data_IF_456801085948
#
_entry.id   IF_456801085948
#
_cell.length_a   1.000
_cell.length_b   1.000
_cell.length_c   1.000
_cell.angle_alpha   90.00
_cell.angle_beta   90.00
_cell.angle_gamma   90.00
#
_symmetry.space_group_name_H-M   'P 1'
#
loop_
_entity.id
_entity.type
_entity.pdbx_description
1 polymer ?
#
# COMPACT_ATOMS: atom_id res chain seq x y z
N UNK A 1 -2.16 -11.82 -34.22
CA UNK A 1 -2.22 -12.00 -32.87
C UNK A 1 -3.88 -11.67 -32.11
N UNK A 2 -4.54 -12.68 -32.23
CA UNK A 2 -5.76 -12.61 -31.53
C UNK A 2 -5.63 -11.82 -30.09
N UNK A 3 -6.19 -11.30 -29.45
CA UNK A 3 -6.44 -10.74 -28.40
C UNK A 3 -7.08 -11.61 -27.21
N UNK A 4 -6.27 -11.43 -26.04
CA UNK A 4 -6.69 -12.76 -24.79
C UNK A 4 -7.94 -12.58 -24.93
N UNK A 5 -8.87 -13.62 -24.86
CA UNK A 5 -10.56 -13.54 -23.94
C UNK A 5 -10.69 -13.08 -23.03
N UNK A 6 -11.90 -12.38 -22.79
CA UNK A 6 -12.02 -11.93 -21.84
C UNK A 6 -12.20 -12.59 -20.26
N UNK A 7 -12.27 -14.07 -20.45
CA UNK A 7 -12.24 -14.41 -18.97
C UNK A 7 -10.69 -14.87 -18.40
N UNK A 8 -9.66 -15.10 -19.79
CA UNK A 8 -8.41 -14.78 -19.18
C UNK A 8 -7.87 -13.46 -18.64
N UNK A 9 -8.41 -12.55 -19.13
CA UNK A 9 -8.65 -11.00 -18.42
C UNK A 9 -8.97 -10.94 -17.22
N UNK A 10 -9.92 -11.28 -16.60
CA UNK A 10 -10.61 -11.36 -15.64
C UNK A 10 -10.26 -12.20 -15.06
N UNK A 11 -9.62 -13.43 -15.28
CA UNK A 11 -9.07 -13.69 -14.28
C UNK A 11 -7.43 -13.48 -14.20
N UNK A 12 -6.74 -12.60 -14.65
CA UNK A 12 -5.73 -12.03 -14.32
C UNK A 12 -6.02 -10.83 -13.02
N UNK A 13 -7.11 -10.25 -13.67
CA UNK A 13 -7.44 -8.77 -13.02
C UNK A 13 -7.91 -9.01 -11.31
N UNK A 14 -8.20 -10.25 -11.27
CA UNK A 14 -8.96 -11.06 -10.05
C UNK A 14 -7.96 -10.73 -8.61
N UNK A 15 -6.23 -10.87 -9.23
CA UNK A 15 -5.30 -11.28 -8.02
C UNK A 15 -5.38 -9.85 -7.60
N UNK A 16 -5.96 -8.39 -8.20
CA UNK A 16 -5.76 -6.97 -7.45
C UNK A 16 -6.18 -7.20 -6.32
N UNK A 17 -7.60 -8.33 -5.86
CA UNK A 17 -7.66 -8.37 -4.72
C UNK A 17 -6.78 -8.35 -3.40
N UNK A 18 -5.97 -9.45 -3.41
CA UNK A 18 -4.77 -9.68 -3.29
C UNK A 18 -4.04 -9.47 -3.00
N UNK A 19 -3.67 -8.17 -3.54
CA UNK A 19 -2.58 -7.47 -3.90
C UNK A 19 -2.45 -6.17 -2.79
N UNK A 20 -3.63 -5.42 -2.57
CA UNK A 20 -4.34 -4.28 -2.28
C UNK A 20 -4.29 -4.73 -0.41
N UNK A 21 -5.91 -5.93 -0.48
CA UNK A 21 -6.31 -6.37 0.88
C UNK A 21 -5.54 -7.02 2.21
N UNK A 22 -4.71 -7.90 2.02
CA UNK A 22 -3.33 -8.01 3.02
C UNK A 22 -2.97 -7.24 3.30
N UNK A 23 -2.00 -6.29 2.70
CA UNK A 23 -1.09 -4.96 2.94
C UNK A 23 -2.19 -4.35 4.02
N UNK A 24 -3.46 -4.09 3.76
CA UNK A 24 -4.06 -3.03 4.23
C UNK A 24 -4.31 -3.21 5.47
N UNK A 25 -4.96 -4.75 5.90
CA UNK A 25 -5.26 -4.76 6.77
C UNK A 25 -4.03 -5.49 7.58
N UNK A 26 -2.66 -6.20 7.49
CA UNK A 26 -1.94 -5.96 8.36
C UNK A 26 -1.36 -4.62 8.74
N UNK A 27 -1.26 -3.56 7.77
CA UNK A 27 -0.95 -2.08 7.68
C UNK A 27 -1.84 -1.50 9.24
N UNK A 28 -2.88 -1.85 9.37
CA UNK A 28 -4.23 -1.00 10.09
C UNK A 28 -4.19 -2.30 11.45
N UNK A 29 -4.53 -3.23 11.27
CA UNK A 29 -5.47 -4.27 12.34
C UNK A 29 -4.39 -4.87 13.13
N UNK A 30 -3.01 -5.66 12.14
CA UNK A 30 -2.44 -6.15 12.86
C UNK A 30 -1.41 -5.74 14.29
N UNK A 31 -0.89 -4.53 14.24
CA UNK A 31 -0.69 -3.73 15.36
C UNK A 31 -1.78 -3.89 16.51
N UNK A 32 -3.22 -3.66 16.26
CA UNK A 32 -4.26 -3.66 17.14
C UNK A 32 -4.14 -5.04 17.56
N UNK A 33 -3.96 -6.05 17.27
CA UNK A 33 -3.89 -7.62 17.49
C UNK A 33 -3.09 -7.65 18.47
N UNK A 34 -1.84 -7.49 18.21
CA UNK A 34 -0.43 -7.36 19.50
C UNK A 34 -0.72 -6.30 20.21
N UNK A 35 -0.59 -5.46 20.31
CA UNK A 35 -0.66 -4.21 21.07
C UNK A 35 -1.90 -3.51 21.08
N UNK A 36 -2.56 -4.49 21.74
CA UNK A 36 -4.44 -3.51 22.42
C UNK A 36 -4.43 -2.20 23.11
N UNK A 37 -5.06 -1.36 22.95
CA UNK A 37 -4.82 -0.75 24.09
C UNK A 37 -6.02 -0.95 25.33
N UNK A 38 -7.08 -1.48 24.96
CA UNK A 38 -7.99 -2.42 26.68
C UNK A 38 -7.54 -3.26 27.11
N UNK A 39 -6.28 -4.25 26.63
CA UNK A 39 -5.95 -5.30 27.26
C UNK A 39 -4.21 -5.33 27.56
N UNK A 40 -3.67 -5.81 28.35
CA UNK A 40 -2.28 -6.26 28.36
C UNK A 40 -1.87 -6.33 27.26
N UNK A 41 -0.79 -5.77 26.71
CA UNK A 41 0.10 -5.96 25.20
C UNK A 41 0.32 -7.39 24.85
N UNK A 42 0.27 -8.09 23.79
CA UNK A 42 1.24 -9.33 23.73
C UNK A 42 2.51 -9.60 23.38
N UNK A 43 2.64 -8.22 23.46
CA UNK A 43 4.45 -7.94 22.45
C UNK A 43 4.44 -6.18 22.89
N UNK A 44 5.71 -5.80 23.41
CA UNK A 44 5.78 -4.56 23.45
C UNK A 44 5.86 -3.86 22.65
N UNK A 45 4.92 -2.62 22.24
CA UNK A 45 4.58 -1.96 21.22
C UNK A 45 6.62 -1.31 20.17
N UNK A 46 7.19 -1.16 20.69
CA UNK A 46 8.21 -0.75 20.03
C UNK A 46 8.89 -2.35 19.54
N UNK A 47 9.01 -3.02 19.95
CA UNK A 47 9.09 -4.90 19.49
C UNK A 47 8.20 -5.06 18.02
N UNK A 48 7.35 -4.97 18.63
CA UNK A 48 6.21 -4.93 17.53
C UNK A 48 6.13 -4.70 16.38
N UNK A 49 6.50 -3.22 16.31
CA UNK A 49 6.61 -1.99 15.11
C UNK A 49 8.35 -2.63 14.69
N UNK A 50 9.17 -2.90 15.51
CA UNK A 50 10.19 -3.13 15.02
C UNK A 50 9.87 -4.19 14.12
N UNK A 51 9.55 -5.62 14.62
CA UNK A 51 8.78 -6.49 13.21
C UNK A 51 8.41 -6.52 12.09
N UNK A 52 7.52 -5.42 12.61
CA UNK A 52 6.66 -5.03 11.01
C UNK A 52 7.84 -4.11 10.28
N UNK A 53 8.55 -3.42 10.99
CA UNK A 53 9.56 -2.83 9.99
C UNK A 53 10.65 -3.87 9.26
N UNK A 54 11.04 -4.37 9.85
CA UNK A 54 12.03 -5.39 9.49
C UNK A 54 11.71 -6.47 8.39
N UNK A 55 10.36 -6.73 8.36
CA UNK A 55 9.54 -7.39 7.56
C UNK A 55 9.21 -6.19 6.37
N UNK A 56 9.16 -4.86 6.28
CA UNK A 56 8.56 -4.34 5.14
C UNK A 56 10.40 -4.26 4.43
N UNK A 57 11.48 -4.19 5.61
CA UNK A 57 12.72 -4.35 4.47
C UNK A 57 13.08 -5.75 3.74
N UNK A 58 12.73 -6.73 4.75
CA UNK A 58 12.67 -8.32 3.82
C UNK A 58 12.13 -8.20 2.08
N UNK A 59 10.74 -7.30 2.85
CA UNK A 59 10.15 -7.46 1.11
C UNK A 59 10.52 -6.55 0.27
N UNK A 60 11.43 -5.40 0.74
CA UNK A 60 12.03 -4.23 -0.28
C UNK A 60 13.60 -5.36 -0.51
N UNK A 61 14.26 -6.19 -0.11
CA UNK A 61 15.18 -6.38 -0.40
C UNK A 61 15.14 -8.30 -1.26
N UNK A 62 13.91 -8.42 -0.69
CA UNK A 62 13.44 -9.99 -1.72
C UNK A 62 12.57 -9.75 -3.02
N UNK A 63 12.05 -8.39 -3.45
CA UNK A 63 11.77 -8.36 -4.29
C UNK A 63 12.72 -8.44 -5.64
N UNK A 64 14.05 -8.01 -5.60
CA UNK A 64 14.55 -8.20 -6.96
C UNK A 64 15.33 -9.62 -6.80
N UNK A 65 15.89 -10.22 -5.41
CA UNK A 65 16.05 -11.82 -5.94
C UNK A 65 14.95 -12.08 -6.15
N UNK A 66 13.49 -12.38 -5.60
CA UNK A 66 12.94 -13.43 -6.31
C UNK A 66 12.40 -12.92 -7.88
N UNK A 67 12.59 -11.44 -8.15
CA UNK A 67 12.42 -11.10 -9.39
C UNK A 67 13.28 -11.83 -10.54
N UNK A 68 14.91 -11.77 -10.05
CA UNK A 68 15.71 -12.72 -11.06
C UNK A 68 15.81 -14.34 -10.63
N UNK A 69 15.29 -14.89 -9.92
CA UNK A 69 14.56 -16.00 -9.23
C UNK A 69 13.80 -16.72 -10.36
N UNK A 70 12.74 -15.67 -10.31
CA UNK A 70 11.51 -16.36 -11.07
C UNK A 70 11.60 -16.05 -12.70
N UNK A 71 12.60 -15.10 -13.29
CA UNK A 71 13.14 -15.07 -14.66
C UNK A 71 13.89 -16.05 -14.61
N UNK A 72 14.90 -16.58 -13.62
CA UNK A 72 15.82 -17.78 -14.01
C UNK A 72 15.32 -18.96 -14.41
N UNK A 73 13.91 -18.96 -13.65
CA UNK A 73 13.35 -20.38 -13.22
C UNK A 73 12.60 -20.99 -14.53
N UNK A 74 12.70 -22.14 -14.83
CA UNK A 74 12.25 -23.10 -15.96
C UNK A 74 11.45 -24.56 -15.73
N UNK A 75 10.32 -24.46 -15.74
CA UNK A 75 8.98 -25.45 -15.20
C UNK A 75 8.50 -26.10 -16.40
N UNK A 76 7.70 -26.75 -16.36
CA UNK A 76 6.89 -27.19 -17.30
C UNK A 76 5.73 -26.50 -17.56
N UNK A 77 5.38 -25.88 -16.26
CA UNK A 77 3.94 -24.70 -16.03
C UNK A 77 4.80 -23.45 -16.23
N UNK A 78 6.07 -22.93 -16.98
CA UNK A 78 6.12 -21.79 -16.89
C UNK A 78 7.51 -21.16 -15.73
N UNK A 79 7.35 -20.18 -15.97
CA UNK A 79 9.27 -19.41 -15.12
C UNK A 79 8.03 -18.61 -13.82
N UNK A 80 6.96 -18.31 -13.74
CA UNK A 80 6.66 -17.34 -13.38
C UNK A 80 5.76 -18.17 -12.07
N UNK A 81 4.30 -18.94 -12.66
CA UNK A 81 3.58 -19.86 -12.71
C UNK A 81 4.02 -20.45 -11.40
N UNK A 82 4.65 -21.22 -11.55
CA UNK A 82 5.55 -22.18 -10.19
C UNK A 82 5.28 -21.03 -8.51
N UNK A 83 5.93 -19.94 -8.64
CA UNK A 83 5.58 -19.54 -7.32
C UNK A 83 4.54 -18.72 -6.82
N UNK A 84 3.43 -18.93 -8.08
CA UNK A 84 2.34 -18.14 -7.26
C UNK A 84 1.79 -19.45 -7.07
N UNK A 85 1.49 -20.63 -7.72
CA UNK A 85 0.95 -22.19 -7.14
C UNK A 85 1.43 -22.44 -6.16
N UNK A 86 2.39 -22.32 -6.06
CA UNK A 86 3.20 -22.92 -4.37
C UNK A 86 3.30 -21.95 -3.53
N UNK A 87 3.61 -20.58 -3.72
CA UNK A 87 3.46 -19.87 -2.97
C UNK A 87 2.08 -19.29 -2.16
N UNK A 88 0.88 -19.25 -3.19
CA UNK A 88 -0.61 -18.84 -2.56
C UNK A 88 -1.15 -19.61 -1.47
N UNK A 89 -0.82 -20.77 -1.43
CA UNK A 89 -1.48 -21.47 -0.27
C UNK A 89 -0.58 -21.58 1.07
N UNK A 90 0.35 -21.47 1.23
CA UNK A 90 1.63 -21.45 2.53
C UNK A 90 1.06 -19.63 2.86
N UNK A 91 1.05 -18.48 1.86
CA UNK A 91 0.62 -17.42 2.04
C UNK A 91 -0.55 -17.27 2.39
N UNK A 92 -1.65 -17.77 2.20
CA UNK A 92 -2.81 -17.66 2.78
C UNK A 92 -2.77 -18.61 4.41
N UNK A 93 -2.20 -19.62 4.58
CA UNK A 93 -2.06 -20.17 5.74
C UNK A 93 -1.07 -19.25 6.97
N UNK A 94 0.02 -18.58 6.72
CA UNK A 94 0.72 -17.69 7.33
C UNK A 94 -0.18 -16.46 7.58
N UNK A 95 -1.06 -16.17 6.51
CA UNK A 95 -1.70 -14.96 6.97
C UNK A 95 -2.75 -15.39 7.98
N UNK A 96 -3.94 -16.46 7.75
CA UNK A 96 -4.24 -17.43 9.29
C UNK A 96 -3.62 -16.88 10.53
N UNK A 97 -2.19 -17.80 10.36
CA UNK A 97 -1.78 -17.70 11.34
C UNK A 97 -0.83 -16.37 12.49
N UNK A 98 -0.48 -15.61 11.75
CA UNK A 98 -0.69 -13.80 12.24
C UNK A 98 -1.58 -13.52 13.40
N UNK A 99 -3.45 -14.12 13.23
CA UNK A 99 -4.09 -13.66 13.99
C UNK A 99 -3.92 -14.56 15.49
N UNK A 100 -3.75 -15.41 15.97
CA UNK A 100 -3.50 -16.63 16.24
C UNK A 100 -2.59 -16.71 16.94
N UNK A 101 -1.89 -15.43 18.07
CA UNK A 101 -1.08 -15.57 19.06
C UNK A 101 -1.48 -16.55 20.17
N UNK A 102 0.13 -17.59 19.97
CA UNK A 102 -0.12 -18.89 20.89
C UNK A 102 -0.38 -18.91 22.93
N UNK A 103 -0.25 -17.30 22.89
CA UNK A 103 -0.28 -17.19 24.36
C UNK A 103 -1.05 -16.49 24.45
N UNK A 104 -2.25 -15.78 25.73
CA UNK A 104 -2.98 -14.82 25.58
C UNK A 104 -2.93 -13.53 26.14
N UNK A 105 -1.51 -13.97 27.00
CA UNK A 105 -1.04 -12.20 27.74
C UNK A 105 0.88 -12.29 27.10
N UNK A 106 1.05 -10.92 27.74
CA UNK A 106 2.60 -11.06 27.59
C UNK A 106 3.43 -11.80 27.35
N UNK A 107 3.79 -12.53 26.76
CA UNK A 107 5.35 -13.90 26.63
C UNK A 107 5.80 -13.46 25.39
N UNK A 108 7.11 -13.92 25.85
CA UNK A 108 8.65 -14.13 24.50
C UNK A 108 8.10 -14.51 23.42
N UNK A 109 7.32 -15.71 24.08
CA UNK A 109 6.85 -16.92 22.28
C UNK A 109 5.93 -16.10 21.61
N UNK A 110 5.32 -15.29 22.03
CA UNK A 110 4.46 -14.23 21.06
C UNK A 110 5.49 -13.85 20.30
N UNK A 111 6.27 -13.15 21.08
CA UNK A 111 7.34 -12.04 19.99
C UNK A 111 8.04 -12.44 19.23
N UNK A 112 8.73 -13.92 19.52
CA UNK A 112 9.20 -14.66 18.51
C UNK A 112 8.46 -15.27 17.32
N UNK A 113 6.84 -15.71 17.77
CA UNK A 113 6.39 -16.10 17.01
C UNK A 113 5.40 -15.46 15.67
N UNK A 114 4.94 -13.44 16.24
CA UNK A 114 4.97 -12.68 15.51
C UNK A 114 5.91 -12.44 14.44
N UNK A 115 7.23 -12.10 15.05
CA UNK A 115 8.52 -11.97 14.14
C UNK A 115 8.48 -13.15 12.95
N UNK A 116 8.44 -14.03 13.52
CA UNK A 116 8.83 -15.10 12.71
C UNK A 116 8.16 -15.26 11.20
N UNK A 117 6.32 -15.28 11.93
CA UNK A 117 4.85 -15.44 11.01
C UNK A 117 5.49 -13.90 10.04
N UNK A 118 5.47 -12.50 10.57
CA UNK A 118 5.85 -11.42 10.01
C UNK A 118 6.81 -11.55 8.40
N UNK A 119 7.95 -12.04 9.01
CA UNK A 119 9.32 -12.38 7.92
C UNK A 119 8.55 -13.04 7.06
N UNK A 120 8.16 -14.30 7.38
CA UNK A 120 7.80 -15.44 6.53
C UNK A 120 6.37 -14.86 5.48
N UNK A 121 6.11 -14.14 6.34
CA UNK A 121 4.25 -13.23 5.08
C UNK A 121 4.96 -12.81 4.14
N UNK A 122 6.23 -11.75 4.59
CA UNK A 122 6.86 -11.02 3.45
C UNK A 122 7.36 -11.35 2.53
N UNK A 123 8.27 -12.30 3.11
CA UNK A 123 8.99 -13.46 1.84
C UNK A 123 7.85 -13.83 1.05
N UNK A 124 6.75 -14.78 1.60
CA UNK A 124 5.74 -14.98 0.37
C UNK A 124 5.15 -14.49 -0.06
N UNK A 125 4.84 -13.40 0.56
CA UNK A 125 3.93 -12.13 -0.29
C UNK A 125 4.98 -11.74 -1.75
N UNK A 126 6.17 -11.69 -1.32
CA UNK A 126 7.05 -10.87 -2.44
C UNK A 126 7.18 -12.16 -3.49
N UNK A 127 7.04 -13.22 -3.03
CA UNK A 127 7.45 -14.51 -3.96
C UNK A 127 6.07 -15.02 -4.68
N UNK A 128 5.24 -14.35 -4.23
CA UNK A 128 3.71 -14.72 -5.19
C UNK A 128 3.84 -13.39 -6.02
N UNK A 129 3.52 -12.04 -5.33
CA UNK A 129 3.35 -10.88 -5.67
C UNK A 129 4.07 -10.25 -7.00
N UNK A 130 5.04 -10.46 -6.58
CA UNK A 130 6.62 -10.11 -7.58
C UNK A 130 6.57 -10.96 -9.14
N UNK A 131 6.25 -12.00 -9.08
CA UNK A 131 6.06 -12.59 -10.26
C UNK A 131 5.06 -12.64 -11.13
N UNK A 132 3.60 -12.62 -10.02
CA UNK A 132 2.21 -12.11 -10.35
C UNK A 132 2.28 -10.72 -11.20
N UNK A 133 2.68 -9.93 -11.12
CA UNK A 133 2.76 -8.39 -11.04
C UNK A 133 4.12 -8.67 -12.53
N UNK A 134 4.74 -9.46 -13.12
CA UNK A 134 5.69 -9.84 -13.82
C UNK A 134 5.08 -10.41 -14.87
N UNK A 135 3.99 -10.98 -14.99
CA UNK A 135 3.17 -11.68 -15.85
C UNK A 135 2.51 -10.84 -16.91
N UNK A 136 1.89 -9.87 -16.47
CA UNK A 136 1.09 -8.97 -17.23
C UNK A 136 1.90 -8.72 -18.53
N UNK A 137 3.39 -8.20 -18.69
CA UNK A 137 3.67 -7.53 -20.22
C UNK A 137 4.07 -9.08 -21.00
N UNK A 138 3.91 -10.49 -20.02
CA UNK A 138 4.15 -11.38 -21.42
C UNK A 138 2.63 -11.87 -21.49
N UNK A 139 1.67 -11.79 -20.60
CA UNK A 139 0.01 -12.10 -20.94
C UNK A 139 -0.17 -11.35 -22.63
N UNK A 140 0.36 -10.05 -22.69
CA UNK A 140 -0.61 -9.32 -24.07
C UNK A 140 1.04 -8.19 -24.56
N UNK A 141 1.52 -8.36 -25.19
CA UNK A 141 2.64 -7.81 -25.74
C UNK A 141 1.91 -6.48 -26.37
N UNK A 142 0.83 -6.19 -26.68
CA UNK A 142 -0.39 -4.67 -26.94
C UNK A 142 -0.39 -3.82 -25.43
N UNK A 143 -0.01 -2.85 -25.92
CA UNK A 143 -0.18 -1.76 -24.88
C UNK A 143 -1.52 -1.02 -24.80
N UNK A 144 -2.58 -1.33 -25.74
CA UNK A 144 -3.79 -1.17 -25.29
C UNK A 144 -4.13 -2.26 -24.77
N UNK A 145 -4.10 -3.06 -24.90
CA UNK A 145 -4.81 -4.12 -24.12
C UNK A 145 -3.91 -4.46 -22.48
N UNK A 146 -3.10 -4.06 -22.13
CA UNK A 146 -2.22 -4.04 -20.79
C UNK A 146 -2.98 -2.80 -20.12
N UNK A 147 -3.69 -1.93 -20.78
CA UNK A 147 -4.32 -0.98 -20.21
C UNK A 147 -5.24 -1.17 -20.06
N UNK A 148 -6.24 -2.55 -20.83
CA UNK A 148 -7.41 -2.33 -20.53
C UNK A 148 -7.79 -3.56 -19.82
N UNK A 149 -6.42 -4.58 -19.07
CA UNK A 149 -6.10 -5.54 -18.26
C UNK A 149 -5.70 -5.05 -16.60
N UNK A 150 -4.90 -3.79 -16.96
CA UNK A 150 -4.65 -3.22 -15.32
C UNK A 150 -6.26 -2.14 -14.88
N UNK A 151 -6.59 -1.60 -16.06
CA UNK A 151 -8.01 -0.75 -15.26
C UNK A 151 -8.84 -2.15 -14.99
N UNK A 152 -8.83 -3.10 -15.42
CA UNK A 152 -9.89 -4.43 -14.86
C UNK A 152 -9.22 -4.55 -13.18
N UNK A 153 -8.25 -4.70 -13.02
CA UNK A 153 -7.25 -5.31 -11.69
C UNK A 153 -7.08 -3.89 -10.91
N UNK A 154 -7.51 -2.67 -11.31
CA UNK A 154 -7.85 -1.53 -10.06
C UNK A 154 -9.40 -1.62 -9.47
N UNK A 155 -9.59 -2.37 -10.52
CA UNK A 155 -11.17 -2.43 -9.68
C UNK A 155 -11.39 -3.38 -8.45
N UNK A 156 -10.24 -4.66 -9.35
CA UNK A 156 -10.66 -5.80 -8.23
C UNK A 156 -9.62 -5.09 -6.77
N UNK A 157 -8.60 -3.90 -7.02
CA UNK A 157 -7.96 -3.44 -6.01
C UNK A 157 -9.38 -2.33 -5.12
N UNK A 158 -10.08 -1.94 -5.98
CA UNK A 158 -10.87 -1.21 -5.43
C UNK A 158 -12.02 -2.41 -4.62
N UNK A 159 -12.16 -3.63 -4.92
CA UNK A 159 -12.83 -4.17 -4.75
C UNK A 159 -12.32 -4.39 -3.07
N UNK A 160 -11.42 -4.99 -3.02
CA UNK A 160 -9.90 -5.04 -1.97
C UNK A 160 -10.62 -3.97 -1.06
N UNK A 161 -10.18 -2.98 -1.05
CA UNK A 161 -10.63 -1.94 -0.50
C UNK A 161 -11.64 -2.04 -0.09
N UNK A 162 -12.49 -1.89 -0.48
CA UNK A 162 -14.02 -2.03 0.15
C UNK A 162 -14.35 -3.12 1.01
N UNK A 163 -14.20 -4.49 0.84
CA UNK A 163 -13.63 -5.44 1.77
C UNK A 163 -12.85 -5.17 3.09
N UNK A 164 -11.54 -4.24 2.64
CA UNK A 164 -11.19 -3.79 3.97
C UNK A 164 -11.89 -2.76 4.84
N UNK A 165 -12.65 -2.21 4.43
CA UNK A 165 -13.60 -1.22 5.06
C UNK A 165 -14.22 -2.00 5.90
N UNK A 166 -15.02 -3.04 5.49
CA UNK A 166 -15.91 -3.97 6.36
C UNK A 166 -14.84 -4.83 7.67
N UNK A 167 -13.71 -4.60 7.62
CA UNK A 167 -13.06 -5.83 9.05
C UNK A 167 -13.09 -5.32 10.29
N UNK A 168 -13.78 -4.34 10.62
CA UNK A 168 -14.24 -3.76 11.63
C UNK A 168 -15.31 -4.57 12.23
N UNK A 169 -16.32 -4.53 11.47
CA UNK A 169 -17.55 -5.58 11.59
C UNK A 169 -17.30 -6.96 11.54
N UNK A 170 -16.73 -7.46 11.05
CA UNK A 170 -16.05 -8.79 10.71
C UNK A 170 -15.34 -8.61 12.26
N UNK A 171 -14.32 -8.39 12.73
CA UNK A 171 -13.67 -8.71 13.79
C UNK A 171 -14.78 -8.27 15.23
N UNK A 172 -15.65 -7.48 15.19
CA UNK A 172 -16.95 -7.68 16.39
C UNK A 172 -17.64 -8.85 16.45
N UNK A 173 -17.97 -9.14 14.85
CA UNK A 173 -18.91 -10.45 15.00
C UNK A 173 -18.53 -11.84 14.90
N UNK A 174 -17.49 -11.92 14.50
CA UNK A 174 -16.64 -13.37 14.38
C UNK A 174 -14.82 -13.12 14.77
N UNK A 175 -14.61 -12.13 15.69
CA UNK A 175 -13.44 -12.25 15.94
C UNK A 175 -11.93 -12.24 14.72
N UNK A 176 -10.77 -12.57 15.44
CA UNK A 176 -9.73 -12.55 15.15
C UNK A 176 -9.42 -13.42 13.54
N UNK A 177 -9.85 -14.49 14.18
CA UNK A 177 -9.50 -15.46 13.57
C UNK A 177 -10.05 -15.19 11.92
N UNK A 178 -11.54 -14.64 11.89
CA UNK A 178 -12.43 -14.78 11.18
C UNK A 178 -11.58 -13.85 9.99
N UNK A 179 -11.03 -12.66 10.02
CA UNK A 179 -9.93 -11.96 9.27
C UNK A 179 -9.28 -12.50 8.77
N UNK A 180 -8.67 -13.83 9.75
CA UNK A 180 -7.81 -14.37 8.97
C UNK A 180 -8.05 -15.31 8.33
N UNK A 181 -9.22 -15.81 8.09
CA UNK A 181 -9.77 -16.70 7.03
C UNK A 181 -10.34 -16.31 6.08
N UNK A 182 -11.09 -14.73 6.11
CA UNK A 182 -11.82 -14.12 5.04
C UNK A 182 -10.42 -13.58 4.13
N UNK A 183 -9.46 -13.05 4.62
CA UNK A 183 -8.66 -12.85 3.39
C UNK A 183 -7.53 -13.41 3.02
N UNK A 184 -7.07 -14.71 3.83
CA UNK A 184 -6.95 -15.85 3.36
C UNK A 184 -7.80 -16.82 1.85
N UNK A 185 -9.15 -16.60 2.45
CA UNK A 185 -9.83 -17.25 1.07
C UNK A 185 -10.07 -16.54 -0.23
N UNK A 186 -10.09 -14.76 0.44
CA UNK A 186 -9.91 -14.24 -0.76
C UNK A 186 -8.57 -14.08 -1.79
N UNK A 187 -7.54 -14.37 -1.01
CA UNK A 187 -5.77 -14.75 -1.36
C UNK A 187 -6.19 -15.43 -2.61
N UNK A 188 -6.53 -16.69 -2.36
CA UNK A 188 -6.80 -18.08 -2.93
C UNK A 188 -7.58 -17.53 -3.89
N UNK A 189 -9.57 -17.49 -3.86
CA UNK A 189 -9.51 -17.10 -5.10
C UNK A 189 -9.12 -15.80 -5.68
N UNK A 190 -8.27 -15.27 -5.45
CA UNK A 190 -7.41 -13.96 -6.27
C UNK A 190 -6.64 -14.70 -7.15
N UNK A 191 -5.79 -15.35 -6.98
CA UNK A 191 -4.39 -16.05 -7.72
C UNK A 191 -5.15 -17.72 -8.18
N UNK A 192 -5.73 -18.39 -7.76
CA UNK A 192 -6.33 -19.51 -8.28
C UNK A 192 -6.64 -19.26 -9.71
N UNK A 193 -7.22 -18.74 -9.95
CA UNK A 193 -7.91 -18.31 -11.36
C UNK A 193 -6.70 -18.06 -12.39
N UNK A 194 -5.69 -17.28 -12.28
CA UNK A 194 -4.58 -16.66 -12.54
C UNK A 194 -3.60 -17.93 -12.97
N UNK A 195 -3.55 -18.92 -12.00
CA UNK A 195 -2.80 -20.42 -12.08
C UNK A 195 -3.46 -21.03 -13.30
N UNK A 196 -4.77 -21.29 -13.45
CA UNK A 196 -5.50 -22.27 -13.94
C UNK A 196 -5.55 -22.17 -15.11
N UNK A 197 -5.53 -20.33 -15.73
CA UNK A 197 -6.06 -19.78 -16.79
C UNK A 197 -4.87 -19.30 -17.96
N UNK A 198 -4.12 -18.79 -16.84
CA UNK A 198 -2.71 -18.21 -17.72
C UNK A 198 -1.46 -18.67 -17.91
N UNK A 199 -1.66 -19.11 -19.21
CA UNK A 199 -0.07 -19.47 -20.06
C UNK A 199 1.07 -18.56 -20.20
N UNK A 200 2.47 -18.69 -19.53
CA UNK A 200 3.32 -18.20 -19.93
C UNK A 200 3.66 -18.09 -21.03
N UNK A 201 4.42 -17.41 -22.08
CA UNK A 201 4.75 -17.61 -23.45
C UNK A 201 6.45 -17.35 -23.03
N UNK A 202 7.27 -18.06 -24.37
CA UNK A 202 8.37 -18.60 -24.04
C UNK A 202 9.28 -16.66 -23.84
N UNK A 203 10.05 -16.47 -23.02
CA UNK A 203 10.76 -14.88 -22.91
C UNK A 203 11.70 -14.50 -24.55
N UNK A 204 10.87 -13.19 -24.34
CA UNK A 204 12.15 -12.44 -25.78
C UNK A 204 12.93 -12.21 -25.35
N UNK A 205 14.59 -12.29 -26.16
CA UNK A 205 15.59 -12.46 -25.62
C UNK A 205 15.48 -10.68 -25.59
N UNK A 206 16.49 -10.65 -24.41
CA UNK A 206 16.81 -8.89 -23.79
C UNK A 206 17.49 -8.42 -24.97
N UNK A 207 17.00 -7.04 -25.19
CA UNK A 207 17.40 -5.85 -25.79
C UNK A 207 18.43 -6.07 -25.67
N UNK A 208 19.51 -6.25 -27.14
CA UNK A 208 20.90 -6.01 -26.97
C UNK A 208 21.54 -4.35 -26.76
N UNK A 209 22.43 -4.23 -25.38
CA UNK A 209 22.62 -2.87 -25.26
C UNK A 209 22.76 -2.37 -24.16
N UNK A 210 21.93 -3.19 -22.99
CA UNK A 210 21.50 -3.10 -21.57
C UNK A 210 23.03 -2.67 -20.91
N UNK A 211 23.41 -1.38 -20.29
CA UNK A 211 24.56 -1.65 -19.69
C UNK A 211 24.88 -2.56 -18.49
N UNK A 212 25.85 -2.89 -18.44
CA UNK A 212 26.50 -4.09 -17.15
C UNK A 212 26.43 -3.40 -15.96
N UNK A 213 25.31 -3.99 -15.14
CA UNK A 213 25.46 -3.69 -13.60
C UNK A 213 24.28 -2.93 -13.33
N UNK A 214 23.73 -3.46 -12.25
CA UNK A 214 22.56 -3.13 -11.12
C UNK A 214 23.06 -2.00 -10.71
N UNK A 215 23.79 -2.42 -10.27
CA UNK A 215 24.60 -0.38 -9.73
C UNK A 215 24.10 1.15 -10.29
N UNK A 216 25.06 0.39 -11.41
CA UNK A 216 25.47 1.69 -12.58
C UNK A 216 23.71 2.28 -12.58
N UNK A 217 22.95 1.22 -12.99
CA UNK A 217 21.41 2.04 -13.45
C UNK A 217 21.20 2.53 -12.00
N UNK A 218 21.46 1.87 -10.75
CA UNK A 218 20.76 2.33 -9.46
C UNK A 218 21.49 3.79 -9.38
N UNK A 219 22.35 4.04 -9.70
CA UNK A 219 23.33 5.17 -9.67
C UNK A 219 22.49 6.56 -10.28
N UNK A 220 22.34 5.89 -11.72
CA UNK A 220 21.91 6.84 -12.68
C UNK A 220 20.40 7.35 -12.39
N UNK A 221 19.98 6.50 -11.80
CA UNK A 221 18.35 6.76 -11.64
C UNK A 221 18.27 7.69 -10.28
N UNK A 222 19.13 7.11 -9.28
CA UNK A 222 19.45 8.35 -8.07
C UNK A 222 19.94 9.71 -8.21
N UNK A 223 20.55 9.83 -9.54
CA UNK A 223 20.96 11.16 -10.12
C UNK A 223 20.29 11.75 -10.71
N UNK A 224 18.97 11.16 -11.13
CA UNK A 224 17.93 11.90 -11.75
C UNK A 224 16.81 13.19 -11.21
N UNK A 225 17.31 14.27 -11.06
CA UNK A 225 16.57 15.67 -10.39
C UNK A 225 15.16 15.18 -10.25
N UNK A 226 14.49 15.10 -11.43
CA UNK A 226 13.14 15.17 -11.60
C UNK A 226 12.20 13.86 -10.80
N UNK A 227 13.28 12.88 -10.73
CA UNK A 227 12.99 11.43 -10.14
C UNK A 227 13.02 11.54 -8.57
N UNK A 228 13.88 12.96 -8.12
CA UNK A 228 14.48 12.45 -7.23
C UNK A 228 13.02 13.60 -5.89
N UNK A 229 12.62 14.54 -6.73
CA UNK A 229 11.27 15.49 -6.40
C UNK A 229 10.07 14.73 -6.09
N UNK A 230 10.27 13.36 -6.94
CA UNK A 230 8.41 12.81 -7.24
C UNK A 230 8.41 11.55 -6.17
N UNK A 231 10.06 10.89 -6.06
CA UNK A 231 10.17 10.10 -5.23
C UNK A 231 9.87 10.40 -3.32
N UNK A 232 10.71 11.20 -3.47
CA UNK A 232 10.54 12.26 -1.74
C UNK A 232 9.43 12.75 -1.75
N UNK A 233 8.64 13.21 -2.16
CA UNK A 233 7.65 13.77 -2.09
C UNK A 233 6.71 12.45 -1.92
N UNK A 234 6.68 11.68 -3.06
CA UNK A 234 5.50 10.53 -2.63
C UNK A 234 5.72 9.69 -1.45
N UNK A 235 6.94 9.42 -0.96
CA UNK A 235 7.55 8.59 0.62
C UNK A 235 6.86 9.51 1.44
N UNK A 236 6.87 10.42 1.77
CA UNK A 236 6.43 11.38 2.68
C UNK A 236 5.18 10.88 2.96
N UNK A 237 4.19 11.20 1.81
CA UNK A 237 2.63 10.66 1.63
C UNK A 237 2.68 9.70 1.95
N UNK A 238 3.47 8.56 1.71
CA UNK A 238 3.29 7.51 2.03
C UNK A 238 3.07 7.24 3.62
N UNK A 239 4.34 7.99 4.12
CA UNK A 239 4.62 8.16 5.91
C UNK A 239 3.38 8.72 6.46
N UNK A 240 2.73 9.38 5.87
CA UNK A 240 0.70 10.19 6.41
C UNK A 240 0.42 9.05 6.03
N UNK A 241 -0.05 8.61 5.04
CA UNK A 241 -0.60 7.78 5.26
C UNK A 241 -1.24 6.62 5.64
N UNK A 242 0.05 5.58 5.92
CA UNK A 242 0.34 4.82 6.37
C UNK A 242 0.02 5.00 8.11
N UNK A 243 0.68 6.16 9.11
CA UNK A 243 -0.05 6.84 9.90
C UNK A 243 -1.68 7.09 10.51
N UNK A 244 -2.05 7.49 9.13
CA UNK A 244 -3.38 7.70 8.93
C UNK A 244 -4.01 6.41 9.35
N UNK A 245 -3.61 5.77 8.61
CA UNK A 245 -4.48 4.00 8.45
C UNK A 245 -4.40 3.06 10.06
N UNK A 246 -2.77 3.38 10.40
CA UNK A 246 -3.06 2.90 11.69
C UNK A 246 -3.48 3.81 12.90
N UNK A 247 -3.97 5.01 12.82
CA UNK A 247 -4.02 5.63 13.63
C UNK A 247 -5.98 5.60 14.24
N UNK A 248 -6.60 5.30 12.70
CA UNK A 248 -8.23 5.27 13.07
C UNK A 248 -8.54 4.23 14.02
N UNK A 249 -7.99 2.80 14.48
CA UNK A 249 -8.96 1.88 15.16
C UNK A 249 -8.76 2.25 16.80
N UNK A 250 -7.24 3.15 16.59
CA UNK A 250 -7.01 3.24 18.48
C UNK A 250 -7.89 4.89 18.47
N UNK A 251 -7.80 5.50 17.66
CA UNK A 251 -8.95 6.61 17.34
C UNK A 251 -10.67 6.49 17.90
N UNK A 252 -10.89 5.51 17.60
CA UNK A 252 -12.19 4.84 17.68
C UNK A 252 -12.46 4.16 18.84
N UNK A 253 -11.06 3.17 19.91
CA UNK A 253 -11.21 2.74 20.85
C UNK A 253 -11.15 3.51 22.12
N UNK A 254 -9.69 4.58 21.87
CA UNK A 254 -9.12 5.22 23.30
C UNK A 254 -9.84 6.49 23.41
N UNK A 255 -9.82 6.78 22.41
CA UNK A 255 -10.24 8.47 21.77
C UNK A 255 -11.55 8.80 21.79
N UNK A 256 -12.57 7.90 21.10
CA UNK A 256 -13.96 7.70 20.85
C UNK A 256 -14.69 6.82 22.09
N UNK A 257 -14.27 6.39 22.56
CA UNK A 257 -14.60 4.81 23.43
C UNK A 257 -15.93 3.94 22.46
N UNK A 258 -15.59 3.65 21.59
CA UNK A 258 -16.43 3.31 20.93
C UNK A 258 -16.23 1.70 20.44
N UNK A 259 -16.97 0.89 20.33
CA UNK A 259 -16.47 -0.54 19.54
C UNK A 259 -15.78 -0.99 18.50
N UNK A 260 -14.84 -1.68 17.84
CA UNK A 260 -14.44 -1.67 16.91
C UNK A 260 -14.84 -1.90 15.20
N UNK A 261 -16.20 -1.85 15.46
CA UNK A 261 -17.18 -2.08 14.17
C UNK A 261 -17.31 -0.90 14.07
N UNK A 262 -17.07 0.14 14.71
CA UNK A 262 -17.40 1.99 14.83
C UNK A 262 -16.36 2.12 14.08
N UNK A 263 -15.09 1.47 13.56
CA UNK A 263 -14.15 1.92 12.78
C UNK A 263 -14.57 1.83 11.23
N UNK A 264 -15.32 0.79 10.93
CA UNK A 264 -16.22 0.71 9.24
C UNK A 264 -17.14 2.36 9.24
N UNK A 265 -17.90 2.10 10.30
CA UNK A 265 -18.93 3.87 10.23
C UNK A 265 -17.52 4.95 10.10
N UNK A 266 -16.82 4.70 10.59
CA UNK A 266 -15.62 6.05 10.39
C UNK A 266 -15.14 6.32 9.26
N UNK A 267 -14.63 4.70 8.62
CA UNK A 267 -14.24 4.73 7.52
C UNK A 267 -15.17 4.91 6.05
N UNK A 268 -16.64 4.73 6.54
CA UNK A 268 -17.48 4.95 5.22
C UNK A 268 -17.50 5.95 4.65
N UNK A 269 -17.70 7.61 5.27
CA UNK A 269 -17.49 8.68 4.45
C UNK A 269 -16.08 8.83 3.52
N UNK A 270 -15.04 8.33 4.54
CA UNK A 270 -13.56 8.28 3.93
C UNK A 270 -13.61 7.02 2.36
N UNK A 271 -14.50 6.32 2.20
CA UNK A 271 -13.97 5.73 1.43
C UNK A 271 -14.89 6.04 0.18
N UNK A 272 -16.24 6.67 0.75
CA UNK A 272 -17.04 7.54 -0.57
C UNK A 272 -16.36 7.93 -1.23
N UNK A 273 -15.89 9.08 -0.36
CA UNK A 273 -15.22 10.38 -1.01
C UNK A 273 -14.12 9.98 -1.87
N UNK A 274 -13.44 9.14 -1.71
CA UNK A 274 -11.89 8.48 -2.08
C UNK A 274 -12.48 7.63 -3.37
N UNK A 275 -13.86 6.72 -3.32
CA UNK A 275 -14.05 6.49 -4.93
C UNK A 275 -14.73 7.82 -5.71
N UNK A 276 -15.47 8.40 -4.97
CA UNK A 276 -16.14 9.91 -5.93
C UNK A 276 -14.78 10.56 -6.59
N UNK A 277 -13.94 10.66 -6.00
CA UNK A 277 -13.31 11.93 -6.34
C UNK A 277 -11.86 10.99 -7.20
N UNK A 278 -11.73 9.52 -6.88
CA UNK A 278 -10.28 9.18 -7.72
C UNK A 278 -10.91 9.23 -9.42
N UNK A 279 -12.51 8.99 -10.02
CA UNK A 279 -12.90 9.39 -11.29
C UNK A 279 -12.78 10.73 -11.39
N UNK A 280 -12.93 12.00 -10.19
CA UNK A 280 -13.11 13.25 -10.63
C UNK A 280 -11.23 13.99 -11.01
N UNK A 281 -10.57 12.91 -9.86
CA UNK A 281 -9.09 13.51 -10.44
C UNK A 281 -8.60 13.42 -11.78
N UNK A 282 -8.72 12.05 -12.22
CA UNK A 282 -8.55 11.45 -13.90
C UNK A 282 -9.18 13.07 -14.58
N UNK A 283 -10.00 13.21 -14.24
CA UNK A 283 -10.65 14.25 -15.43
C UNK A 283 -10.31 15.82 -15.13
N UNK A 284 -10.21 16.52 -13.81
CA UNK A 284 -9.41 17.01 -13.76
C UNK A 284 -7.50 17.30 -13.63
N UNK A 285 -7.24 16.26 -13.89
CA UNK A 285 -5.77 15.83 -14.62
C UNK A 285 -5.53 16.23 -15.29
N UNK A 286 -6.55 15.85 -16.80
CA UNK A 286 -6.65 16.02 -18.23
C UNK A 286 -6.67 17.92 -18.19
N UNK A 287 -7.87 18.56 -17.45
CA UNK A 287 -7.44 19.76 -17.36
C UNK A 287 -6.74 20.84 -17.08
N UNK A 288 -6.14 20.76 -15.69
CA UNK A 288 -5.13 21.48 -15.17
C UNK A 288 -3.92 21.15 -15.06
N UNK A 289 -3.62 19.68 -15.23
CA UNK A 289 -2.13 19.19 -15.42
C UNK A 289 -2.13 18.19 -13.96
N UNK A 290 -1.18 17.54 -14.17
CA UNK A 290 -0.48 16.52 -13.07
C UNK A 290 -0.26 17.15 -12.35
N UNK A 291 1.10 17.78 -12.76
CA UNK A 291 2.24 18.48 -11.39
C UNK A 291 1.08 19.38 -10.44
N UNK A 292 0.14 20.52 -11.15
CA UNK A 292 -0.59 21.33 -9.99
C UNK A 292 -1.75 20.40 -8.98
N UNK A 293 -2.34 19.71 -10.00
CA UNK A 293 -3.30 18.57 -9.00
C UNK A 293 -2.38 18.18 -7.56
N UNK A 294 -1.43 17.63 -7.85
CA UNK A 294 -0.44 16.80 -7.33
C UNK A 294 -0.15 17.41 -5.84
N UNK A 295 0.41 18.77 -6.42
CA UNK A 295 0.36 20.01 -5.38
C UNK A 295 -0.91 20.41 -4.55
N UNK A 296 -2.03 20.55 -5.03
CA UNK A 296 -3.17 20.62 -4.29
C UNK A 296 -3.47 19.17 -3.75
N UNK A 297 -3.10 18.07 -4.10
CA UNK A 297 -3.06 16.85 -3.12
C UNK A 297 -2.39 16.63 -1.63
N UNK A 298 -1.08 16.97 -2.25
CA UNK A 298 0.21 17.19 -1.11
C UNK A 298 -0.38 18.29 0.35
N UNK A 299 -1.01 19.80 -0.24
CA UNK A 299 -1.69 20.43 0.63
C UNK A 299 -3.04 20.29 1.11
N UNK A 300 -3.58 19.74 0.43
CA UNK A 300 -4.95 19.36 0.93
C UNK A 300 -5.16 18.36 1.85
N UNK A 301 -3.92 17.05 2.22
CA UNK A 301 -3.91 16.25 2.92
C UNK A 301 -3.40 17.29 4.11
N UNK A 302 -2.41 18.10 3.78
CA UNK A 302 -1.47 18.73 4.44
C UNK A 302 -2.37 19.35 5.88
N UNK A 303 -3.50 20.25 5.43
CA UNK A 303 -4.66 21.09 6.17
C UNK A 303 -5.37 19.68 6.73
N UNK A 304 -6.01 18.59 5.82
CA UNK A 304 -7.34 18.14 6.72
C UNK A 304 -6.67 17.28 7.54
N UNK A 305 -5.53 16.44 7.05
CA UNK A 305 -5.12 15.33 8.06
C UNK A 305 -5.30 16.21 9.83
N UNK A 306 -4.56 17.33 10.01
CA UNK A 306 -3.97 17.62 11.09
C UNK A 306 -5.60 18.02 12.26
N UNK A 307 -6.88 18.32 11.08
CA UNK A 307 -7.97 18.75 11.45
C UNK A 307 -8.63 17.93 12.90
N UNK A 308 -7.97 16.56 12.74
CA UNK A 308 -8.47 15.34 13.49
C UNK A 308 -7.85 15.41 15.17
N UNK A 309 -6.81 16.58 14.99
CA UNK A 309 -6.08 17.18 16.53
C UNK A 309 -7.56 17.93 16.92
N UNK A 310 -8.25 19.02 16.31
CA UNK A 310 -9.39 19.52 16.55
C UNK A 310 -10.77 19.36 17.27
N UNK A 311 -10.93 17.40 16.75
CA UNK A 311 -12.12 17.14 16.90
C UNK A 311 -12.18 16.70 18.70
N UNK A 312 -13.12 16.88 19.06
CA UNK A 312 -13.59 17.11 20.36
C UNK A 312 -13.44 18.63 21.24
N UNK A 313 -12.98 19.86 20.43
CA UNK A 313 -12.90 20.99 20.74
C UNK A 313 -14.30 21.83 19.85
N UNK A 314 -14.48 21.32 18.88
CA UNK A 314 -15.75 21.92 17.80
C UNK A 314 -17.07 22.13 18.89
N UNK A 315 -17.53 23.64 18.76
CA UNK A 315 -18.85 23.62 19.12
C UNK A 315 -20.01 22.94 18.96
N UNK A 316 -19.98 21.96 17.34
CA UNK A 316 -21.01 21.75 17.09
C UNK A 316 -21.02 20.00 16.98
N UNK A 317 -21.84 19.28 16.70
CA UNK A 317 -21.71 17.61 16.79
C UNK A 317 -21.33 17.02 18.04
N UNK A 318 -21.12 15.95 17.11
CA UNK A 318 -20.18 14.79 18.70
C UNK A 318 -19.10 14.29 17.97
N UNK A 319 -18.27 13.98 18.90
CA UNK A 319 -16.71 13.74 18.76
C UNK A 319 -16.62 12.57 17.71
N UNK A 320 -17.53 11.54 17.32
CA UNK A 320 -17.69 10.85 15.62
C UNK A 320 -18.03 11.75 14.80
N UNK A 321 -19.03 12.31 14.79
CA UNK A 321 -19.58 13.06 13.64
C UNK A 321 -18.12 14.25 13.57
N UNK A 322 -17.59 14.44 13.94
CA UNK A 322 -16.68 15.60 13.72
C UNK A 322 -15.62 14.62 13.15
N UNK A 323 -15.12 13.66 13.82
CA UNK A 323 -13.88 12.47 12.77
C UNK A 323 -14.86 11.68 11.58
N UNK A 324 -15.75 12.04 11.32
CA UNK A 324 -16.53 11.38 10.38
C UNK A 324 -16.29 12.34 8.98
N UNK A 325 -16.66 13.71 9.29
CA UNK A 325 -16.26 14.59 8.29
C UNK A 325 -15.24 15.05 8.23
N UNK A 326 -14.12 14.81 9.15
CA UNK A 326 -12.40 15.06 8.75
C UNK A 326 -11.83 13.54 8.10
N UNK A 327 -12.18 12.86 8.15
CA UNK A 327 -11.81 11.24 7.32
C UNK A 327 -12.83 11.70 5.92
N UNK A 328 -13.60 11.97 5.85
CA UNK A 328 -14.31 12.25 4.71
C UNK A 328 -13.91 13.36 3.94
N UNK A 329 -13.43 14.19 4.50
CA UNK A 329 -12.82 15.81 3.33
C UNK A 329 -11.14 14.93 3.35
N UNK A 330 -10.47 13.71 4.03
CA UNK A 330 -9.23 13.31 3.75
C UNK A 330 -9.19 12.08 2.53
N UNK A 331 -10.68 11.76 2.22
CA UNK A 331 -10.50 10.76 1.20
C UNK A 331 -10.39 11.35 0.06
N UNK A 332 -10.54 12.79 -0.36
CA UNK A 332 -10.62 13.11 -1.24
C UNK A 332 -8.89 13.50 -1.68
N UNK A 333 -8.06 14.17 -0.92
CA UNK A 333 -6.31 14.24 -1.36
C UNK A 333 -6.03 12.88 -1.65
N UNK A 334 -6.44 11.96 -0.90
CA UNK A 334 -6.11 10.62 -0.97
C UNK A 334 -6.38 10.01 -2.21
N UNK A 335 -7.90 10.12 -2.63
CA UNK A 335 -7.55 9.78 -4.50
C UNK A 335 -6.89 10.33 -5.35
N UNK A 336 -6.41 11.76 -4.94
CA UNK A 336 -5.42 12.20 -5.98
C UNK A 336 -4.31 11.55 -5.96
N UNK A 337 -3.38 11.01 -4.80
CA UNK A 337 -2.25 10.69 -4.51
C UNK A 337 -2.80 9.13 -5.35
N UNK A 338 -3.55 8.20 -4.95
CA UNK A 338 -3.46 7.27 -5.71
C UNK A 338 -3.05 7.08 -7.39
N UNK A 339 -3.40 8.25 -7.70
CA UNK A 339 -3.77 8.18 -9.42
C UNK A 339 -2.43 9.09 -9.81
N UNK A 340 -1.69 9.65 -8.77
CA UNK A 340 -1.12 10.89 -9.60
C UNK A 340 0.73 10.15 -9.89
N UNK A 341 0.67 10.23 -8.72
CA UNK A 341 2.33 9.75 -8.42
C UNK A 341 2.75 8.55 -9.08
N UNK A 342 2.27 7.65 -9.90
CA UNK A 342 2.81 7.04 -11.43
C UNK A 342 2.17 7.57 -12.64
N UNK A 343 1.80 8.28 -13.01
CA UNK A 343 1.25 9.04 -13.78
C UNK A 343 2.33 10.21 -13.98
N UNK A 344 2.98 10.87 -12.93
CA UNK A 344 3.88 11.38 -13.10
C UNK A 344 5.75 10.93 -12.92
N UNK A 345 5.66 9.25 -12.24
CA UNK A 345 6.74 9.12 -12.47
C UNK A 345 7.32 8.36 -13.98
N UNK A 346 5.62 7.92 -14.99
CA UNK A 346 6.23 8.13 -15.56
C UNK A 346 6.26 8.73 -17.06
N UNK A 347 6.03 10.02 -16.49
CA UNK A 347 6.21 11.87 -17.75
C UNK A 347 8.30 11.62 -17.31
N UNK A 348 8.63 11.61 -15.81
CA UNK A 348 9.71 11.64 -15.41
C UNK A 348 11.10 10.50 -16.32
N UNK A 349 10.14 9.33 -16.40
CA UNK A 349 10.71 8.02 -17.49
C UNK A 349 10.92 8.44 -18.95
N UNK A 350 9.53 8.90 -19.38
CA UNK A 350 9.90 9.43 -20.48
C UNK A 350 10.70 10.58 -20.77
N UNK A 351 10.99 11.76 -20.11
CA UNK A 351 12.10 12.44 -20.01
C UNK A 351 13.60 12.18 -19.69
N UNK A 352 13.36 10.60 -19.63
CA UNK A 352 14.89 10.35 -18.88
C UNK A 352 15.21 9.76 -20.10
N UNK A 353 13.87 8.90 -20.79
CA UNK A 353 14.54 8.38 -22.20
C UNK A 353 14.79 8.90 -23.49
N UNK A 354 14.01 10.79 -23.66
CA UNK A 354 14.60 11.51 -24.43
C UNK A 354 16.21 12.18 -24.33
N UNK A 355 16.40 12.29 -23.10
CA UNK A 355 17.72 12.62 -22.65
C UNK A 355 19.05 11.24 -23.18
N UNK A 356 18.86 10.34 -22.67
CA UNK A 356 19.48 9.46 -22.26
C UNK A 356 19.61 8.08 -23.25
N UNK A 357 18.56 8.35 -24.68
CA UNK A 357 18.28 7.14 -25.31
C UNK A 357 17.99 5.71 -24.96
N UNK A 358 17.77 5.47 -23.76
CA UNK A 358 17.66 4.55 -22.92
C UNK A 358 16.22 4.65 -22.30
N UNK A 359 15.42 3.46 -22.55
CA UNK A 359 13.80 2.79 -22.01
C UNK A 359 14.31 2.39 -20.39
N UNK A 360 14.00 2.67 -19.23
CA UNK A 360 14.75 2.85 -18.28
C UNK A 360 13.62 2.25 -17.23
N UNK A 361 12.14 2.19 -17.61
CA UNK A 361 10.86 2.41 -17.10
C UNK A 361 10.91 1.29 -15.26
N UNK A 362 11.17 0.02 -15.09
CA UNK A 362 11.56 -1.28 -14.77
C UNK A 362 12.48 -0.55 -13.18
N UNK A 363 13.46 -0.06 -13.89
CA UNK A 363 14.35 0.75 -12.77
C UNK A 363 13.91 1.43 -12.06
N UNK A 364 12.87 2.71 -12.64
CA UNK A 364 12.31 3.73 -11.99
C UNK A 364 10.98 3.23 -11.05
N UNK A 365 10.38 2.74 -11.61
CA UNK A 365 9.52 1.98 -10.44
C UNK A 365 9.89 0.97 -9.14
N UNK A 366 10.71 0.58 -9.92
CA UNK A 366 11.83 -0.47 -8.36
C UNK A 366 12.54 0.13 -7.90
N UNK A 367 13.06 1.10 -8.21
CA UNK A 367 13.57 2.01 -6.69
C UNK A 367 12.22 3.04 -5.99
N UNK A 368 11.21 3.49 -6.90
CA UNK A 368 10.19 4.01 -6.35
C UNK A 368 9.64 3.35 -5.24
N UNK A 369 9.69 1.75 -5.64
CA UNK A 369 8.93 0.90 -4.49
C UNK A 369 9.85 0.82 -3.34
N UNK A 370 11.18 0.68 -3.59
CA UNK A 370 11.86 0.58 -2.82
C UNK A 370 11.62 1.84 -1.37
N UNK A 371 11.74 3.31 -2.15
CA UNK A 371 11.53 4.25 -0.95
C UNK A 371 10.05 4.26 -0.51
N UNK A 372 8.52 3.73 -1.66
CA UNK A 372 7.44 3.36 -0.80
C UNK A 372 7.28 2.43 0.34
N UNK A 373 8.24 1.47 0.71
CA UNK A 373 8.39 0.30 1.52
C UNK A 373 9.11 1.08 2.62
N UNK A 374 10.25 1.61 2.52
CA UNK A 374 10.98 2.40 3.58
C UNK A 374 10.29 3.26 3.92
N UNK A 375 9.52 3.71 3.70
CA UNK A 375 8.42 5.07 4.32
C UNK A 375 7.76 4.42 4.90
N UNK A 376 7.00 3.32 4.60
CA UNK A 376 6.09 2.79 5.17
C UNK A 376 6.35 2.22 6.30
N UNK A 377 7.62 1.28 6.30
CA UNK A 377 8.48 0.70 7.70
C UNK A 377 8.67 1.77 8.68
N UNK A 378 9.15 3.43 8.11
CA UNK A 378 9.20 4.35 9.36
C UNK A 378 7.94 4.52 9.76
N UNK A 379 7.02 4.89 9.21
CA UNK A 379 5.91 4.92 9.85
C UNK A 379 5.60 4.02 10.92
N UNK A 380 5.50 2.84 10.84
CA UNK A 380 5.29 1.94 11.70
C UNK A 380 6.40 1.56 13.21
N UNK A 381 7.44 2.34 12.81
CA UNK A 381 8.30 2.69 14.26
C UNK A 381 7.65 3.88 14.73
N UNK A 382 7.74 4.75 13.96
CA UNK A 382 7.10 6.18 14.73
C UNK A 382 5.81 6.02 15.53
N UNK A 383 4.59 5.23 14.39
CA UNK A 383 3.91 4.94 15.29
C UNK A 383 3.82 4.49 16.88
N UNK A 384 4.14 3.26 16.34
CA UNK A 384 5.09 2.57 17.62
C UNK A 384 5.54 2.96 19.20
N UNK A 385 5.89 4.48 18.63
CA UNK A 385 6.74 4.68 20.21
C UNK A 385 5.96 5.76 20.24
N UNK A 386 4.49 6.69 19.56
CA UNK A 386 3.92 7.76 20.16
C UNK A 386 2.29 6.90 20.60
N UNK A 387 1.74 5.78 20.42
CA UNK A 387 0.79 5.45 20.12
C UNK A 387 0.08 5.66 21.60
N UNK A 388 0.62 5.20 22.67
CA UNK A 388 0.90 5.60 24.01
C UNK A 388 1.04 6.63 24.91
N UNK A 389 1.40 7.24 24.13
CA UNK A 389 1.72 8.90 24.58
C UNK A 389 0.95 9.44 25.44
N UNK A 390 0.61 10.05 26.80
CA UNK A 390 -0.53 10.50 26.97
C UNK A 390 -2.02 9.52 27.01
N UNK A 391 -1.46 8.14 27.08
CA UNK A 391 -2.73 7.56 27.49
C UNK A 391 -3.37 7.04 28.50
N UNK A 392 -2.33 6.74 29.93
CA UNK A 392 -2.34 7.14 31.19
C UNK A 392 -3.47 8.43 31.66
N UNK A 393 -3.40 9.10 30.83
CA UNK A 393 -4.29 11.01 31.10
C UNK A 393 -5.34 10.75 30.34
N UNK A 394 -6.10 9.55 29.93
CA UNK A 394 -7.04 9.72 28.73
C UNK A 394 -7.27 11.00 27.97
N UNK A 395 -5.67 11.32 27.71
CA UNK A 395 -5.66 12.57 26.86
C UNK A 395 -5.25 12.34 25.38
N UNK A 396 -5.54 11.10 24.54
CA UNK A 396 -4.85 10.94 23.30
C UNK A 396 -3.79 11.40 22.44
N UNK A 397 -3.07 12.06 23.45
CA UNK A 397 -1.80 13.11 23.02
C UNK A 397 -1.21 12.72 22.10
N UNK A 398 -0.69 11.13 22.42
CA UNK A 398 0.12 10.44 20.90
C UNK A 398 -0.59 10.26 19.98
N UNK A 399 -2.54 10.10 19.56
CA UNK A 399 -2.68 10.05 18.65
C UNK A 399 -2.63 11.22 17.87
N UNK A 400 -2.70 12.70 18.83
CA UNK A 400 -2.98 13.70 18.24
C UNK A 400 -1.79 14.27 16.80
N UNK A 401 -0.94 13.88 18.07
CA UNK A 401 0.56 14.09 17.60
C UNK A 401 0.91 13.20 16.38
N UNK A 402 0.56 12.14 16.79
CA UNK A 402 0.55 11.22 14.94
C UNK A 402 -0.02 11.67 13.92
N UNK A 403 -0.81 12.63 14.24
CA UNK A 403 -2.08 13.29 13.22
C UNK A 403 -1.24 14.64 12.49
N UNK A 404 -0.90 15.71 13.69
CA UNK A 404 0.05 16.49 13.07
C UNK A 404 1.41 16.02 12.44
N UNK A 405 2.18 14.72 12.88
CA UNK A 405 3.11 14.63 11.79
C UNK A 405 2.74 14.04 10.61
N UNK A 406 1.86 13.50 10.67
CA UNK A 406 1.44 13.09 9.43
C UNK A 406 0.87 14.23 8.15
N UNK A 407 0.52 14.73 8.61
CA UNK A 407 -0.16 16.55 8.32
C UNK A 407 1.46 17.08 7.85
N UNK A 408 2.09 17.12 8.74
CA UNK A 408 3.16 17.80 8.85
C UNK A 408 4.35 17.39 7.13
N UNK A 409 4.43 15.86 7.40
CA UNK A 409 5.08 15.06 6.43
C UNK A 409 4.87 15.19 4.67
N UNK A 410 3.00 15.80 4.97
CA UNK A 410 2.05 15.38 3.61
C UNK A 410 2.66 17.68 3.39
N UNK A 411 3.12 18.38 4.37
CA UNK A 411 3.75 20.17 4.33
C UNK A 411 5.02 19.62 3.72
N UNK A 412 5.57 19.20 3.99
CA UNK A 412 7.42 19.17 3.62
C UNK A 412 7.31 18.54 2.42
N UNK A 413 6.33 17.20 2.18
CA UNK A 413 6.18 17.16 0.46
C UNK A 413 5.88 17.82 -0.06
N UNK A 414 4.91 19.18 0.15
CA UNK A 414 4.28 19.76 -1.03
C UNK A 414 5.81 20.96 -1.24
N UNK A 415 6.15 21.47 0.22
CA UNK A 415 7.61 21.89 -0.24
C UNK A 415 8.33 21.47 -1.23
N UNK A 416 8.88 20.16 -1.23
CA UNK A 416 9.48 19.51 -1.87
C UNK A 416 9.09 19.47 -3.11
N UNK A 417 7.54 19.08 -3.50
CA UNK A 417 7.72 19.25 -4.89
C UNK A 417 7.59 20.35 -5.94
N UNK A 418 7.27 21.31 -5.23
CA UNK A 418 7.45 23.04 -5.54
C UNK A 418 8.68 23.03 -6.39
N UNK A 419 9.98 22.48 -5.79
CA UNK A 419 10.76 22.37 -6.70
C UNK A 419 10.88 21.47 -8.04
N UNK A 420 9.57 20.83 -8.63
CA UNK A 420 9.83 19.92 -9.25
C UNK A 420 10.18 20.17 -10.68
N UNK A 421 10.86 19.88 -11.51
CA UNK A 421 11.55 20.64 -13.05
C UNK A 421 10.78 20.74 -14.04
N UNK A 422 9.83 19.66 -14.10
CA UNK A 422 9.19 18.86 -15.37
C UNK A 422 7.57 20.14 -15.08
N UNK A 423 7.26 21.05 -15.34
CA UNK A 423 6.29 21.75 -14.83
C UNK A 423 5.51 21.79 -16.35
N UNK A 424 5.84 21.46 -16.89
CA UNK A 424 4.75 22.02 -18.43
C UNK A 424 3.93 20.69 -18.97
N UNK A 425 2.95 20.72 -18.14
CA UNK A 425 1.33 19.94 -18.43
C UNK A 425 0.61 20.72 -19.24
N UNK A 426 0.82 21.35 -19.79
CA UNK A 426 0.03 22.32 -20.63
C UNK A 426 -0.46 21.40 -21.78
N UNK A 427 -1.85 20.90 -21.71
CA UNK A 427 -1.84 20.43 -23.30
C UNK A 427 -1.98 21.31 -24.33
N UNK A 428 -0.88 21.26 -25.46
CA UNK A 428 -0.81 21.36 -26.36
C UNK A 428 -2.36 21.22 -27.23
#
# INVERSE_FOLDING_TARGET
MGSLGFGRKLAYAMGGIALNLANLVISQWLFVRYVPSEQAALVPAAWFGAFLMLGRLTDAVTDPLIGYLSDNTRTRWGRRIPYILFGAVPLALVFCLLWTPPVGHQHWFNALYACALIQLYFLLYTAVCTPYLSLLPEISPDAAERINISTMQAIFIMVGTVVFGGIGIILERWGWLAIGLVVAALTLISFVPTVLVIRERPPARPPAGAPAGLVTWLKLTLTNRPFLYVVVATSLYWIALNLVLMLVPFWVTDYLGLKKDAVTLLMAPFLASNVVFFFVVNVLAKRFGKYLLFLITLLGSALVIPLVTLVGHLPWGTPFAQSALVFGLAGVPVAGFLVLPYAILADVVDHDEQRTGLRREAIFFGVQAIFQKSAIALSIVVFGLLVHVGAADGSALGLRIVAGLAGLACLIGFFVFLGYPLRSDRPR
#
